data_IF_683956502150
#
_entry.id   IF_683956502150
#
_cell.length_a   1.000
_cell.length_b   1.000
_cell.length_c   1.000
_cell.angle_alpha   90.00
_cell.angle_beta   90.00
_cell.angle_gamma   90.00
#
_symmetry.space_group_name_H-M   'P 1'
#
loop_
_entity.id
_entity.type
_entity.pdbx_description
1 polymer ?
#
# COMPACT_ATOMS: atom_id res chain seq x y z
N UNK A 1 4.53 -18.76 13.19
CA UNK A 1 3.86 -18.18 12.37
C UNK A 1 4.42 -16.78 11.75
N UNK A 2 4.30 -17.23 10.44
CA UNK A 2 5.30 -15.91 9.47
C UNK A 2 4.21 -14.82 9.04
N UNK A 3 4.98 -14.10 9.39
CA UNK A 3 3.81 -12.72 8.69
C UNK A 3 4.31 -11.50 8.09
N UNK A 4 3.41 -11.10 6.76
CA UNK A 4 3.88 -10.47 6.21
C UNK A 4 3.27 -8.70 7.01
N UNK A 5 3.93 -7.55 7.36
CA UNK A 5 2.56 -6.68 7.87
C UNK A 5 3.44 -5.22 6.74
N UNK A 6 2.33 -5.09 6.60
CA UNK A 6 2.18 -3.28 5.53
C UNK A 6 1.52 -2.21 6.82
N UNK A 7 2.61 -1.15 6.42
CA UNK A 7 1.62 -0.28 6.96
C UNK A 7 1.46 1.00 6.38
N UNK A 8 0.20 1.31 6.07
CA UNK A 8 -0.16 2.55 5.45
C UNK A 8 0.88 3.92 5.95
N UNK A 9 0.03 4.91 5.11
CA UNK A 9 0.76 6.32 5.29
C UNK A 9 0.94 7.16 6.61
N UNK A 10 -0.65 7.06 6.94
CA UNK A 10 -1.24 7.52 8.44
C UNK A 10 -0.48 7.22 9.62
N UNK A 11 0.04 5.67 9.52
CA UNK A 11 1.18 5.22 10.36
C UNK A 11 2.35 5.41 10.36
N UNK A 12 2.73 6.17 9.92
CA UNK A 12 3.95 6.27 9.36
C UNK A 12 4.30 7.63 9.08
N UNK A 13 3.22 8.80 9.57
CA UNK A 13 3.45 10.57 9.44
C UNK A 13 4.32 10.83 10.14
N UNK A 14 4.85 10.52 11.51
CA UNK A 14 5.95 11.55 12.29
C UNK A 14 6.49 9.83 13.19
N UNK A 15 7.35 10.56 13.76
CA UNK A 15 8.31 9.63 14.87
C UNK A 15 7.55 9.18 15.75
N UNK A 16 6.73 9.44 16.39
CA UNK A 16 5.49 8.90 17.63
C UNK A 16 4.94 7.50 16.80
N UNK A 17 4.05 7.83 15.77
CA UNK A 17 3.30 6.71 14.82
C UNK A 17 4.33 5.31 14.31
N UNK A 18 6.01 5.85 14.10
CA UNK A 18 6.76 5.52 14.05
C UNK A 18 7.42 4.19 15.00
N UNK A 19 7.43 4.62 16.29
CA UNK A 19 7.28 3.97 17.69
C UNK A 19 6.33 3.37 17.83
N UNK A 20 4.49 3.25 17.68
CA UNK A 20 3.75 2.63 17.80
C UNK A 20 3.99 1.26 16.67
N UNK A 21 4.26 1.74 15.61
CA UNK A 21 4.68 0.92 14.45
C UNK A 21 5.53 -0.14 14.81
N UNK A 22 6.97 0.46 15.17
CA UNK A 22 8.03 -0.50 16.25
C UNK A 22 7.82 -1.45 16.83
N UNK A 23 6.49 -1.01 18.12
CA UNK A 23 6.32 -1.51 18.84
C UNK A 23 5.09 -2.85 18.94
N UNK A 24 4.50 -2.45 17.58
CA UNK A 24 3.44 -3.35 17.23
C UNK A 24 4.81 -4.02 16.85
N UNK A 25 5.47 -4.72 16.04
CA UNK A 25 6.50 -5.08 15.39
C UNK A 25 6.90 -5.89 15.67
N UNK A 26 7.67 -5.43 17.47
CA UNK A 26 8.44 -6.23 18.43
C UNK A 26 7.83 -6.91 19.12
N UNK A 27 6.38 -6.31 19.38
CA UNK A 27 5.40 -7.46 19.98
C UNK A 27 5.08 -9.20 19.47
N UNK A 28 5.52 -9.17 18.24
CA UNK A 28 4.91 -10.49 17.99
C UNK A 28 6.05 -10.97 17.03
N UNK A 29 7.09 -12.13 17.51
CA UNK A 29 8.27 -12.76 16.50
C UNK A 29 7.89 -12.76 14.72
N UNK A 30 6.45 -13.18 14.87
CA UNK A 30 6.24 -13.71 13.45
C UNK A 30 6.01 -12.62 12.30
N UNK A 31 5.90 -11.24 12.99
CA UNK A 31 6.18 -10.20 12.28
C UNK A 31 7.14 -9.39 11.54
N UNK A 32 7.92 -10.52 10.55
CA UNK A 32 9.25 -10.60 10.08
C UNK A 32 9.24 -9.81 8.88
N UNK A 33 8.49 -9.76 7.55
CA UNK A 33 8.90 -9.06 6.67
C UNK A 33 7.85 -7.93 6.20
N UNK A 34 8.26 -6.52 6.56
CA UNK A 34 7.48 -5.43 6.73
C UNK A 34 7.84 -4.19 5.40
N UNK A 35 6.35 -3.98 5.10
CA UNK A 35 6.19 -2.94 3.53
C UNK A 35 5.25 -1.70 4.01
N UNK A 36 6.70 -0.22 4.33
CA UNK A 36 6.09 0.78 4.87
C UNK A 36 5.43 1.46 3.19
N UNK A 37 4.76 2.12 3.64
CA UNK A 37 4.15 3.25 2.70
C UNK A 37 4.81 4.37 3.06
N UNK A 38 4.73 5.51 1.83
CA UNK A 38 5.51 6.80 2.07
C UNK A 38 4.99 7.69 3.37
N UNK A 39 5.51 8.38 4.15
CA UNK A 39 5.20 9.11 5.21
C UNK A 39 4.10 10.22 4.75
N UNK A 40 2.50 9.51 5.50
CA UNK A 40 1.09 10.43 5.27
C UNK A 40 0.89 11.84 5.79
N UNK A 41 0.03 12.57 5.95
CA UNK A 41 -0.34 13.75 6.62
C UNK A 41 -0.16 13.49 7.81
N UNK A 42 0.46 14.05 8.84
CA UNK A 42 0.63 14.17 10.55
C UNK A 42 -1.17 15.11 10.92
N UNK A 43 -1.35 15.87 10.28
CA UNK A 43 -3.14 16.34 10.41
C UNK A 43 -4.03 16.75 9.13
N UNK A 44 -5.12 17.12 9.41
CA UNK A 44 -5.91 17.73 8.00
C UNK A 44 -5.54 18.58 7.16
N UNK A 45 -4.43 19.56 7.37
CA UNK A 45 -3.66 20.67 6.96
C UNK A 45 -1.94 20.61 6.18
N UNK A 46 -1.95 19.34 6.88
CA UNK A 46 -0.90 18.99 5.65
C UNK A 46 -0.72 17.97 4.98
N UNK A 47 0.58 18.03 4.02
CA UNK A 47 0.48 17.14 2.52
C UNK A 47 1.00 16.12 2.76
N UNK A 48 0.98 15.05 2.03
CA UNK A 48 1.25 13.79 2.35
C UNK A 48 2.59 13.86 1.53
N UNK A 49 3.95 13.06 1.43
CA UNK A 49 5.07 12.88 1.22
C UNK A 49 5.19 12.80 -0.80
N UNK A 50 4.44 12.03 -0.69
CA UNK A 50 4.18 11.54 -1.73
C UNK A 50 3.52 12.92 -3.24
N UNK A 51 2.51 13.19 -2.42
CA UNK A 51 2.01 14.71 -3.12
C UNK A 51 3.10 16.33 -3.48
N UNK A 52 4.13 15.87 -1.76
CA UNK A 52 5.03 16.69 -2.11
C UNK A 52 6.67 16.67 -3.08
N UNK A 53 6.63 15.51 -3.26
CA UNK A 53 7.77 14.81 -4.61
C UNK A 53 7.22 14.90 -5.77
N UNK A 54 5.56 15.06 -6.11
CA UNK A 54 5.07 15.33 -7.75
C UNK A 54 5.09 16.71 -7.84
N UNK A 55 5.03 17.74 -6.78
CA UNK A 55 5.01 19.12 -7.03
C UNK A 55 6.52 19.45 -7.06
N UNK A 56 7.59 18.66 -6.03
CA UNK A 56 8.53 19.37 -6.05
C UNK A 56 9.28 18.82 -8.00
N UNK A 57 9.35 17.40 -8.04
CA UNK A 57 9.37 16.98 -9.76
C UNK A 57 8.65 17.83 -10.71
N UNK A 58 7.47 18.21 -10.50
CA UNK A 58 6.66 19.03 -12.06
C UNK A 58 7.58 20.68 -11.64
N UNK A 59 7.93 20.98 -10.62
CA UNK A 59 8.31 22.12 -10.65
C UNK A 59 9.85 22.60 -11.08
N UNK A 60 10.80 20.72 -11.32
CA UNK A 60 11.89 20.99 -11.55
C UNK A 60 11.86 20.69 -13.46
N UNK A 61 11.19 19.63 -13.67
CA UNK A 61 10.73 19.60 -15.02
C UNK A 61 10.16 21.12 -15.55
N UNK A 62 9.52 21.53 -15.40
CA UNK A 62 9.17 23.22 -15.79
C UNK A 62 10.50 24.02 -15.82
N UNK A 63 11.87 23.54 -15.36
CA UNK A 63 12.79 24.49 -15.03
C UNK A 63 12.54 25.44 -14.49
N UNK A 64 12.09 25.26 -13.45
CA UNK A 64 12.17 26.43 -12.08
C UNK A 64 12.64 25.78 -11.02
N UNK A 65 13.19 26.60 -10.23
CA UNK A 65 13.90 26.22 -8.76
C UNK A 65 13.11 25.35 -7.68
N UNK A 66 13.46 23.92 -7.27
CA UNK A 66 13.02 22.81 -6.94
C UNK A 66 13.54 23.16 -5.78
N UNK A 67 14.81 23.39 -5.44
CA UNK A 67 15.56 22.83 -4.18
C UNK A 67 15.17 23.14 -3.00
N UNK A 68 14.26 24.67 -2.75
CA UNK A 68 13.47 24.43 -1.36
C UNK A 68 11.93 23.48 -1.11
N UNK A 69 11.67 23.26 -2.30
CA UNK A 69 10.78 21.98 -2.07
C UNK A 69 11.20 20.67 -1.66
N UNK A 70 12.22 20.51 -2.38
CA UNK A 70 13.11 19.43 -1.83
C UNK A 70 13.92 19.30 -0.35
N UNK A 71 14.05 20.48 -0.29
CA UNK A 71 14.82 20.79 1.12
C UNK A 71 13.40 20.78 2.64
N UNK A 72 12.13 20.79 1.96
CA UNK A 72 10.99 20.73 3.05
C UNK A 72 11.00 19.19 2.85
N UNK A 73 10.94 18.35 2.18
CA UNK A 73 10.75 17.03 2.18
C UNK A 73 11.84 16.40 2.58
N UNK A 74 13.36 16.50 3.05
CA UNK A 74 14.57 16.35 3.53
C UNK A 74 14.00 16.65 5.19
N UNK A 75 13.37 17.56 5.22
CA UNK A 75 13.47 17.89 6.63
C UNK A 75 12.26 17.65 7.09
N UNK A 76 11.08 16.95 6.48
CA UNK A 76 10.26 15.88 7.14
C UNK A 76 10.76 14.46 7.64
N UNK A 77 11.44 14.02 6.50
CA UNK A 77 12.50 12.56 6.93
C UNK A 77 13.07 12.84 8.26
N UNK A 78 13.96 13.87 8.39
CA UNK A 78 14.84 14.87 9.29
C UNK A 78 13.77 14.60 10.62
N UNK A 79 12.68 15.22 10.63
CA UNK A 79 12.05 15.48 11.91
C UNK A 79 11.79 13.79 12.23
N UNK A 80 11.58 12.93 11.42
CA UNK A 80 11.52 11.39 12.16
C UNK A 80 12.65 10.97 12.37
N UNK A 81 13.89 11.50 11.90
CA UNK A 81 15.15 10.45 12.09
C UNK A 81 15.24 11.19 13.93
N UNK A 82 15.58 12.14 13.69
CA UNK A 82 15.78 12.84 14.95
C UNK A 82 14.81 11.99 16.39
N UNK A 83 13.32 12.16 15.62
CA UNK A 83 12.43 11.76 17.01
C UNK A 83 12.87 10.50 17.42
N UNK A 84 13.02 9.67 16.18
CA UNK A 84 13.73 8.25 16.85
C UNK A 84 14.88 7.78 17.23
N UNK A 85 15.60 9.24 17.37
CA UNK A 85 17.26 8.99 17.75
C UNK A 85 18.43 8.14 16.89
N UNK A 86 17.93 8.38 15.60
CA UNK A 86 18.50 7.48 14.38
C UNK A 86 19.66 8.13 14.14
N UNK A 87 21.18 7.49 13.90
CA UNK A 87 22.42 7.97 13.16
C UNK A 87 22.13 7.72 12.16
N UNK A 88 20.91 8.07 11.12
CA UNK A 88 21.24 8.23 9.77
C UNK A 88 21.50 9.02 8.46
N UNK A 89 21.83 9.08 7.92
CA UNK A 89 22.08 10.40 6.88
C UNK A 89 21.47 9.83 5.31
N UNK A 90 19.83 10.90 5.23
CA UNK A 90 19.79 10.49 3.54
C UNK A 90 20.58 11.54 3.06
N UNK A 91 21.43 12.74 3.04
CA UNK A 91 21.94 13.02 2.34
C UNK A 91 22.19 12.83 0.71
N UNK A 92 23.08 11.99 1.22
CA UNK A 92 23.58 11.20 -0.61
C UNK A 92 22.24 10.84 -0.98
N UNK A 93 20.72 10.48 -0.82
CA UNK A 93 19.71 9.75 -1.25
C UNK A 93 19.07 10.45 -1.98
N UNK A 94 18.93 12.56 -1.01
CA UNK A 94 18.68 13.79 -1.62
C UNK A 94 18.96 14.10 -2.47
N UNK A 95 20.84 13.84 -2.45
CA UNK A 95 21.55 14.29 -3.70
C UNK A 95 20.84 13.59 -4.89
N UNK A 96 21.10 11.66 -4.94
CA UNK A 96 20.83 11.21 -6.24
C UNK A 96 19.34 11.66 -7.02
N UNK A 97 18.61 12.07 -5.52
CA UNK A 97 16.77 12.22 -5.83
C UNK A 97 16.65 13.65 -7.07
N UNK A 98 17.57 14.87 -6.31
CA UNK A 98 17.53 16.18 -7.01
C UNK A 98 18.27 16.46 -8.66
N UNK A 99 19.49 14.66 -8.92
CA UNK A 99 20.10 14.44 -9.85
C UNK A 99 19.13 14.16 -11.03
N UNK A 100 17.97 12.94 -10.87
CA UNK A 100 16.99 12.64 -11.42
C UNK A 100 15.82 13.38 -11.55
N UNK A 101 16.10 14.45 -11.16
CA UNK A 101 14.57 14.56 -10.70
C UNK A 101 15.41 16.60 -12.26
N UNK A 102 16.27 16.91 -12.00
CA UNK A 102 17.14 17.55 -13.25
C UNK A 102 16.92 16.91 -14.37
N UNK A 103 16.97 15.83 -14.13
CA UNK A 103 17.55 14.65 -15.69
C UNK A 103 15.99 13.99 -15.98
N UNK A 104 15.14 14.59 -15.18
CA UNK A 104 13.47 14.13 -16.17
C UNK A 104 13.23 13.15 -16.03
N UNK A 105 13.86 12.67 -14.77
CA UNK A 105 13.64 10.53 -14.53
C UNK A 105 12.05 9.95 -14.38
N UNK A 106 11.12 11.14 -14.64
CA UNK A 106 9.75 10.24 -14.75
C UNK A 106 8.97 10.56 -13.70
N UNK A 107 7.37 10.73 -13.63
CA UNK A 107 6.78 11.09 -12.50
C UNK A 107 6.66 9.41 -11.80
N UNK A 108 7.00 8.23 -12.07
CA UNK A 108 6.85 7.06 -11.30
C UNK A 108 7.86 6.77 -10.24
N UNK A 109 9.34 7.22 -11.13
CA UNK A 109 10.67 7.63 -9.90
C UNK A 109 10.31 8.47 -8.83
N UNK A 110 9.69 10.02 -9.37
CA UNK A 110 9.49 10.91 -8.10
C UNK A 110 8.55 10.41 -7.12
N UNK A 111 7.51 9.32 -7.77
CA UNK A 111 6.59 9.39 -6.58
C UNK A 111 7.11 7.94 -5.77
N UNK A 112 7.78 7.16 -6.15
CA UNK A 112 8.16 6.22 -5.54
C UNK A 112 9.27 6.43 -4.32
N UNK A 113 9.93 7.63 -4.57
CA UNK A 113 11.06 7.95 -3.21
C UNK A 113 10.17 8.45 -2.16
N UNK A 114 9.22 8.46 -1.89
CA UNK A 114 8.37 8.25 -0.42
C UNK A 114 8.44 7.02 0.17
N UNK A 115 8.22 6.05 -0.49
CA UNK A 115 8.28 4.72 0.09
C UNK A 115 9.98 3.88 0.02
N UNK A 116 10.78 4.46 -0.82
CA UNK A 116 12.40 4.38 -0.61
C UNK A 116 12.41 4.91 0.34
N UNK A 117 12.84 6.35 0.48
CA UNK A 117 13.11 6.36 1.70
C UNK A 117 12.43 6.12 3.05
N UNK A 118 11.63 6.35 3.12
CA UNK A 118 10.51 5.29 4.41
C UNK A 118 10.94 3.83 4.53
N UNK A 119 11.06 3.19 3.33
CA UNK A 119 11.93 2.01 3.59
C UNK A 119 13.41 1.80 4.27
N UNK A 120 13.90 2.71 3.89
CA UNK A 120 15.48 2.63 4.26
C UNK A 120 15.44 3.15 5.94
N UNK A 121 14.47 4.42 6.14
CA UNK A 121 14.02 4.63 7.96
C UNK A 121 14.06 3.33 8.54
N UNK A 122 12.76 2.62 7.98
CA UNK A 122 12.39 1.76 8.86
C UNK A 122 13.34 0.84 9.12
N UNK A 123 13.79 0.17 8.01
CA UNK A 123 15.19 -0.93 8.47
C UNK A 123 16.05 -0.31 8.95
N UNK A 124 16.38 0.83 8.92
CA UNK A 124 17.53 1.31 10.27
C UNK A 124 16.86 1.64 11.69
N UNK A 125 15.83 1.80 11.78
CA UNK A 125 14.85 1.71 12.56
C UNK A 125 14.56 0.42 13.24
N UNK A 126 14.05 -0.77 13.02
CA UNK A 126 14.38 -2.18 13.43
C UNK A 126 15.21 -3.03 13.69
N UNK A 127 16.29 -2.75 12.62
CA UNK A 127 18.00 -3.10 12.25
C UNK A 127 17.14 -4.44 11.19
N UNK A 128 16.51 -4.53 10.43
CA UNK A 128 16.05 -5.12 9.15
C UNK A 128 16.65 -4.78 8.26
N UNK A 129 17.03 -5.95 7.34
CA UNK A 129 17.84 -5.82 6.00
C UNK A 129 16.42 -5.26 5.20
N UNK A 130 17.40 -3.85 4.44
CA UNK A 130 16.54 -3.30 3.09
C UNK A 130 16.87 -3.77 1.78
N UNK A 131 15.70 -4.09 1.56
CA UNK A 131 15.38 -4.73 0.24
C UNK A 131 14.37 -3.77 -0.93
N UNK A 132 15.19 -2.85 -2.03
CA UNK A 132 15.15 -1.98 -2.41
C UNK A 132 14.12 -2.83 -3.75
N UNK A 133 12.26 -2.66 -3.88
CA UNK A 133 11.51 -2.33 -4.61
C UNK A 133 12.14 -2.93 -6.04
N UNK A 134 12.64 -1.47 -6.62
CA UNK A 134 13.28 -2.01 -8.12
C UNK A 134 14.26 -2.94 -8.41
N UNK A 135 14.64 -4.00 -7.08
CA UNK A 135 15.55 -5.10 -7.32
C UNK A 135 14.69 -6.09 -8.09
N UNK A 136 13.67 -6.18 -7.29
CA UNK A 136 12.72 -7.55 -7.01
C UNK A 136 11.71 -7.44 -7.42
N UNK A 137 10.78 -6.13 -7.43
CA UNK A 137 9.60 -6.03 -8.36
C UNK A 137 9.59 -5.92 -9.70
N UNK A 138 8.83 -7.18 -10.65
CA UNK A 138 9.67 -6.86 -12.10
C UNK A 138 8.25 -6.24 -12.81
N UNK A 139 8.29 -5.12 -13.70
CA UNK A 139 7.66 -4.92 -15.18
C UNK A 139 8.08 -5.33 -16.41
N UNK A 140 7.09 -5.40 -17.33
CA UNK A 140 7.43 -5.32 -18.74
C UNK A 140 8.16 -3.98 -19.56
N UNK A 141 8.59 -4.64 -20.52
CA UNK A 141 8.92 -2.42 -21.34
C UNK A 141 7.48 -2.22 -21.31
N UNK A 142 6.44 -2.39 -21.37
CA UNK A 142 5.32 -1.37 -21.51
C UNK A 142 4.72 -0.88 -20.13
N UNK A 143 5.28 -1.23 -18.61
CA UNK A 143 4.81 -1.11 -17.55
C UNK A 143 3.69 -2.42 -17.21
N UNK A 144 3.38 -3.11 -17.67
CA UNK A 144 3.19 -4.53 -16.95
C UNK A 144 3.55 -5.33 -15.78
N UNK A 145 2.73 -5.25 -14.56
CA UNK A 145 3.41 -6.33 -13.57
C UNK A 145 3.56 -7.63 -14.24
N UNK A 146 5.17 -8.12 -14.12
CA UNK A 146 5.12 -9.70 -14.33
C UNK A 146 5.48 -10.43 -12.69
N UNK A 147 4.07 -11.34 -12.62
CA UNK A 147 3.57 -11.45 -11.36
C UNK A 147 5.14 -12.97 -11.04
N UNK A 148 5.15 -14.03 -12.14
CA UNK A 148 5.63 -15.12 -12.01
C UNK A 148 6.80 -14.72 -11.92
N UNK A 149 7.62 -13.63 -12.83
CA UNK A 149 9.41 -13.27 -12.85
C UNK A 149 9.53 -12.68 -11.27
N UNK A 150 8.29 -12.09 -10.82
CA UNK A 150 8.76 -10.95 -9.14
C UNK A 150 8.47 -12.19 -8.16
N UNK A 151 7.38 -13.37 -8.66
CA UNK A 151 7.81 -14.17 -7.40
C UNK A 151 9.00 -15.23 -7.34
N UNK A 152 9.41 -15.34 -8.16
CA UNK A 152 10.84 -16.00 -8.60
C UNK A 152 11.74 -15.18 -7.82
N UNK A 153 12.42 -13.79 -8.26
CA UNK A 153 12.97 -12.65 -7.72
C UNK A 153 12.57 -12.65 -6.67
N UNK A 154 12.17 -12.63 -5.59
CA UNK A 154 11.60 -11.78 -4.59
C UNK A 154 11.69 -13.66 -3.75
N UNK A 155 11.14 -14.22 -4.29
CA UNK A 155 11.07 -15.80 -2.97
C UNK A 155 12.91 -15.79 -2.91
N UNK A 156 13.73 -15.80 -4.05
CA UNK A 156 15.30 -16.24 -3.95
C UNK A 156 15.71 -15.33 -3.21
N UNK A 157 15.35 -14.02 -3.15
CA UNK A 157 16.10 -13.13 -2.42
C UNK A 157 16.27 -12.83 -1.13
N UNK A 158 14.47 -13.32 -0.77
CA UNK A 158 14.21 -13.29 0.92
C UNK A 158 13.86 -14.78 1.47
N UNK A 159 14.70 -15.66 1.06
CA UNK A 159 14.60 -17.24 1.54
C UNK A 159 15.67 -17.31 2.58
N UNK A 160 16.80 -17.03 3.03
CA UNK A 160 17.92 -16.83 3.35
C UNK A 160 17.81 -15.67 5.03
N UNK A 161 16.50 -14.97 4.72
CA UNK A 161 16.67 -13.66 5.61
C UNK A 161 15.33 -13.96 6.63
N UNK A 162 16.11 -13.55 8.01
CA UNK A 162 15.31 -14.21 9.19
C UNK A 162 14.26 -12.38 9.11
N UNK A 163 14.33 -11.19 8.39
CA UNK A 163 13.69 -10.28 8.61
C UNK A 163 14.15 -9.41 7.37
N UNK A 164 13.08 -8.57 6.78
CA UNK A 164 13.29 -7.84 5.84
C UNK A 164 12.08 -6.40 5.77
N UNK A 165 12.80 -5.82 5.40
CA UNK A 165 12.05 -3.93 4.82
C UNK A 165 11.89 -4.50 3.59
N UNK A 166 10.87 -4.41 2.54
CA UNK A 166 10.21 -3.81 1.43
C UNK A 166 9.61 -2.88 1.18
N UNK A 167 9.80 -1.86 0.93
CA UNK A 167 9.18 -0.40 0.54
C UNK A 167 8.16 -0.84 -0.06
N UNK A 168 6.60 -0.67 -0.25
CA UNK A 168 5.40 -0.75 -1.29
C UNK A 168 6.05 0.40 -2.65
N UNK A 169 4.66 0.09 -3.16
CA UNK A 169 4.14 0.86 -4.99
C UNK A 169 4.58 0.95 -5.79
N UNK A 170 6.36 0.31 -6.09
CA UNK A 170 6.75 0.40 -6.87
C UNK A 170 7.49 -0.91 -7.28
N UNK A 171 8.30 -0.98 -8.26
CA UNK A 171 9.01 -1.60 -8.82
C UNK A 171 10.21 -1.42 -9.84
N UNK A 172 10.67 -1.94 -10.99
CA UNK A 172 11.49 -1.23 -12.28
C UNK A 172 11.14 -2.47 -13.47
N UNK A 173 11.38 -1.86 -14.09
CA UNK A 173 11.20 -1.86 -15.65
C UNK A 173 12.50 -2.81 -15.97
N UNK A 174 12.82 -3.74 -17.50
CA UNK A 174 14.08 -4.09 -17.62
C UNK A 174 15.23 -3.34 -18.08
N UNK A 175 15.28 -1.83 -18.69
CA UNK A 175 15.97 -0.73 -18.70
C UNK A 175 15.97 -0.46 -17.26
N UNK A 176 16.02 -0.23 -15.94
CA UNK A 176 16.19 -0.45 -14.86
C UNK A 176 15.37 0.83 -14.32
N UNK A 177 14.32 1.71 -14.82
CA UNK A 177 13.09 2.93 -14.68
C UNK A 177 12.37 2.46 -14.00
N UNK A 178 11.73 3.07 -12.95
CA UNK A 178 11.30 2.91 -12.09
C UNK A 178 10.17 2.83 -12.08
N UNK A 179 9.18 1.73 -12.18
CA UNK A 179 7.60 2.08 -12.36
C UNK A 179 6.83 1.76 -11.03
N UNK A 180 5.72 2.61 -10.75
CA UNK A 180 4.42 2.48 -9.30
C UNK A 180 3.22 1.33 -10.33
N UNK A 181 2.65 1.02 -9.06
CA UNK A 181 0.92 0.42 -9.18
C UNK A 181 0.38 1.41 -9.57
N UNK A 182 -0.56 1.52 -10.49
CA UNK A 182 -1.43 2.62 -10.32
C UNK A 182 -2.16 2.89 -9.01
N UNK A 183 -2.62 2.18 -7.84
CA UNK A 183 -3.58 2.37 -7.27
C UNK A 183 -3.41 1.19 -6.08
N UNK A 184 -3.60 1.79 -4.46
CA UNK A 184 -3.35 0.50 -3.34
C UNK A 184 -2.00 -0.26 -3.54
N UNK A 185 -0.96 0.71 -4.03
CA UNK A 185 0.28 -0.34 -4.72
C UNK A 185 0.99 -0.69 -3.39
N UNK A 186 1.45 -0.23 -2.37
CA UNK A 186 1.82 -0.56 -0.95
C UNK A 186 1.19 -2.00 -0.54
N UNK A 187 -0.35 -1.51 -0.68
CA UNK A 187 -0.96 -3.24 -0.82
C UNK A 187 -0.62 -4.29 -1.21
N UNK A 188 -0.48 -4.08 -2.86
CA UNK A 188 -0.47 -4.65 -3.65
C UNK A 188 1.00 -5.32 -3.49
N UNK A 189 2.19 -4.77 -3.06
CA UNK A 189 3.79 -4.90 -2.43
C UNK A 189 3.66 -5.84 -1.50
N UNK A 190 2.77 -5.55 -0.44
CA UNK A 190 2.11 -6.34 0.53
C UNK A 190 1.58 -7.59 0.34
N UNK A 191 0.86 -8.24 -0.58
CA UNK A 191 0.49 -9.49 -0.90
C UNK A 191 1.74 -9.81 -2.19
N UNK A 192 2.34 -9.87 -2.53
CA UNK A 192 3.41 -9.90 -3.26
C UNK A 192 4.17 -10.78 -2.29
N UNK A 193 4.61 -9.42 -1.43
CA UNK A 193 5.82 -10.21 -0.33
C UNK A 193 4.92 -11.74 0.35
N UNK A 194 3.86 -11.48 0.83
CA UNK A 194 3.26 -12.19 1.60
C UNK A 194 3.20 -13.72 0.89
N UNK A 195 2.99 -13.73 -0.46
CA UNK A 195 2.78 -14.99 -1.28
C UNK A 195 4.13 -14.95 -1.35
N UNK A 196 5.16 -14.41 -1.81
CA UNK A 196 6.66 -14.95 -2.29
C UNK A 196 7.14 -15.48 -0.74
N UNK A 197 6.90 -15.10 0.01
CA UNK A 197 7.51 -15.84 1.74
C UNK A 197 6.35 -16.51 1.76
N UNK A 198 5.43 -17.23 1.44
CA UNK A 198 4.60 -18.12 1.76
C UNK A 198 4.16 -17.80 3.42
N UNK A 199 3.66 -16.40 3.83
CA UNK A 199 3.46 -16.23 4.91
C UNK A 199 1.87 -16.69 5.52
N UNK A 200 1.88 -17.11 6.55
CA UNK A 200 0.64 -17.57 7.28
C UNK A 200 -0.56 -16.98 7.68
N UNK A 201 -0.21 -15.52 7.29
CA UNK A 201 -1.46 -13.90 7.92
C UNK A 201 -0.25 -13.09 6.87
N UNK A 202 -1.11 -12.09 5.92
CA UNK A 202 -1.02 -10.81 5.76
C UNK A 202 -1.91 -9.74 6.82
N UNK A 203 -0.82 -9.09 7.67
CA UNK A 203 -1.91 -8.08 8.61
C UNK A 203 -1.46 -6.60 7.76
N UNK A 204 -2.66 -5.84 7.71
CA UNK A 204 -2.88 -4.33 6.98
C UNK A 204 -2.91 -3.77 8.04
N UNK A 205 -2.33 -2.90 8.28
CA UNK A 205 -2.22 -1.90 9.75
C UNK A 205 -2.72 -0.65 9.02
N UNK A 206 -3.65 0.08 9.25
CA UNK A 206 -3.62 1.35 8.82
C UNK A 206 -4.86 2.23 9.60
N UNK A 207 -5.10 3.25 10.16
CA UNK A 207 -6.44 4.02 10.56
C UNK A 207 -7.65 3.32 11.26
N UNK A 208 -7.87 2.73 10.79
CA UNK A 208 -9.51 1.86 11.02
C UNK A 208 -9.32 0.66 11.86
N UNK A 209 -10.17 0.44 12.62
CA UNK A 209 -10.26 -0.80 13.26
C UNK A 209 -11.20 -2.39 12.39
N UNK A 210 -11.08 -2.08 11.09
CA UNK A 210 -11.28 -3.38 10.05
C UNK A 210 -12.72 -2.40 9.61
N UNK A 211 -13.50 -3.51 8.91
CA UNK A 211 -14.39 -3.29 8.32
C UNK A 211 -16.05 -3.14 8.92
N UNK A 212 -16.74 -2.16 8.76
CA UNK A 212 -17.83 -1.35 9.47
C UNK A 212 -19.09 -2.54 8.97
N UNK A 213 -19.94 -2.78 9.69
CA UNK A 213 -21.54 -3.70 8.76
C UNK A 213 -22.10 -2.46 8.12
N UNK A 214 -21.69 -1.72 8.48
CA UNK A 214 -22.51 -0.01 7.33
C UNK A 214 -21.73 1.43 7.47
N UNK A 215 -21.93 2.26 7.09
CA UNK A 215 -21.24 3.79 6.77
C UNK A 215 -21.25 4.61 8.33
N UNK A 216 -20.34 4.95 9.25
CA UNK A 216 -20.50 5.59 10.21
C UNK A 216 -21.11 6.86 9.87
N UNK A 217 -21.12 7.38 8.71
CA UNK A 217 -21.68 8.52 8.92
C UNK A 217 -23.57 8.52 8.31
N UNK A 218 -23.86 6.94 8.14
CA UNK A 218 -25.24 6.68 8.33
C UNK A 218 -25.85 6.84 9.44
N UNK A 219 -25.20 5.87 10.12
CA UNK A 219 -25.68 4.77 11.11
C UNK A 219 -24.37 5.16 12.40
N UNK A 220 -24.64 5.20 13.57
CA UNK A 220 -24.08 5.93 14.50
C UNK A 220 -23.73 4.67 15.11
N UNK A 221 -22.68 4.55 15.46
CA UNK A 221 -21.09 3.64 15.81
C UNK A 221 -22.07 2.07 15.39
N UNK A 222 -21.76 1.80 14.23
CA UNK A 222 -21.85 0.71 13.11
C UNK A 222 -21.03 -0.30 14.33
N UNK A 223 -21.31 -1.59 14.22
CA UNK A 223 -20.48 -2.89 14.45
C UNK A 223 -19.03 -2.85 13.51
N UNK A 224 -17.95 -3.38 14.00
CA UNK A 224 -17.19 -4.18 12.61
C UNK A 224 -17.56 -5.52 12.95
N UNK A 225 -16.97 -5.67 11.17
CA UNK A 225 -17.14 -6.73 10.60
C UNK A 225 -16.19 -7.93 11.35
N UNK A 226 -16.31 -8.86 12.07
CA UNK A 226 -15.07 -9.78 12.76
C UNK A 226 -14.34 -10.84 11.61
N UNK A 227 -14.93 -11.30 10.60
CA UNK A 227 -14.78 -11.53 9.92
C UNK A 227 -15.40 -11.85 8.29
N UNK A 228 -15.12 -11.27 7.01
CA UNK A 228 -15.35 -11.40 5.88
C UNK A 228 -14.81 -12.51 4.92
N UNK A 229 -15.57 -12.93 3.72
CA UNK A 229 -14.92 -13.86 2.86
C UNK A 229 -14.59 -12.45 2.00
N UNK A 230 -13.55 -13.13 0.96
CA UNK A 230 -13.00 -12.35 -0.48
C UNK A 230 -14.11 -12.06 -1.35
N UNK A 231 -15.10 -13.01 -1.55
CA UNK A 231 -16.06 -12.57 -1.68
C UNK A 231 -17.43 -11.44 -1.59
N UNK A 232 -17.54 -11.43 -0.36
CA UNK A 232 -18.68 -10.01 0.35
C UNK A 232 -17.28 -9.29 0.24
N UNK A 233 -16.52 -9.28 0.30
CA UNK A 233 -15.61 -8.04 0.60
C UNK A 233 -15.61 -7.31 -1.10
N UNK A 234 -15.50 -8.14 -2.27
CA UNK A 234 -15.47 -7.74 -2.96
C UNK A 234 -17.23 -6.69 -3.41
N UNK A 235 -18.27 -7.66 -3.25
CA UNK A 235 -19.53 -6.99 -3.21
C UNK A 235 -19.38 -6.18 -2.52
N UNK A 236 -19.00 -5.32 -1.23
CA UNK A 236 -18.97 -4.33 -0.43
C UNK A 236 -18.01 -3.25 -0.80
N UNK A 237 -17.07 -3.58 -1.48
CA UNK A 237 -16.01 -2.34 -2.33
C UNK A 237 -16.59 -1.97 -3.11
N UNK A 238 -17.36 -2.34 -4.30
CA UNK A 238 -18.39 -2.06 -5.40
C UNK A 238 -19.29 -1.57 -4.57
N UNK A 239 -19.50 -0.91 -3.88
CA UNK A 239 -20.59 -0.43 -3.13
C UNK A 239 -19.94 0.98 -2.16
N UNK A 240 -18.48 1.19 -2.48
CA UNK A 240 -17.77 2.50 -2.36
C UNK A 240 -17.45 1.91 -0.52
N UNK A 241 -17.42 0.55 -0.07
CA UNK A 241 -16.58 0.79 1.50
C UNK A 241 -15.27 0.13 0.77
N UNK A 242 -14.30 1.55 0.08
CA UNK A 242 -13.36 1.18 0.04
C UNK A 242 -11.85 1.13 1.64
N UNK A 243 -11.42 0.03 1.67
CA UNK A 243 -10.74 0.08 2.99
C UNK A 243 -9.70 -0.96 1.70
N UNK A 244 -9.65 -1.94 1.20
CA UNK A 244 -8.52 -2.44 0.18
C UNK A 244 -8.64 -2.32 -1.40
N UNK A 245 -7.78 -2.54 -2.10
CA UNK A 245 -7.87 -2.10 -3.27
C UNK A 245 -8.05 -3.99 -4.06
N UNK A 246 -9.27 -3.90 -4.77
CA UNK A 246 -9.12 -5.71 -5.23
C UNK A 246 -8.13 -6.09 -5.82
N UNK A 247 -7.22 -5.35 -6.60
CA UNK A 247 -5.88 -5.88 -6.89
C UNK A 247 -4.72 -6.36 -6.19
N UNK A 248 -4.85 -5.89 -4.87
CA UNK A 248 -4.08 -6.15 -3.74
C UNK A 248 -4.82 -7.34 -3.20
N UNK A 249 -5.62 -7.96 -3.54
CA UNK A 249 -6.42 -9.42 -2.99
C UNK A 249 -6.27 -9.94 -3.65
N UNK A 250 -5.89 -10.26 -4.44
CA UNK A 250 -5.71 -11.28 -5.68
C UNK A 250 -5.00 -12.17 -5.79
N UNK A 251 -3.19 -11.63 -5.44
CA UNK A 251 -2.37 -12.82 -5.08
C UNK A 251 -2.84 -13.62 -4.31
N UNK A 252 -3.08 -13.38 -2.82
CA UNK A 252 -3.04 -13.29 -1.89
C UNK A 252 -4.57 -14.62 -1.67
N UNK A 253 -5.17 -14.46 -2.53
CA UNK A 253 -6.33 -15.20 -2.69
C UNK A 253 -6.31 -16.52 -3.39
N UNK A 254 -5.40 -16.57 -4.22
CA UNK A 254 -4.96 -17.46 -5.23
C UNK A 254 -4.17 -18.59 -3.58
N UNK A 255 -3.47 -18.21 -3.04
CA UNK A 255 -2.33 -18.81 -2.29
C UNK A 255 -3.25 -19.45 -0.75
N UNK A 256 -4.70 -18.87 -0.68
CA UNK A 256 -5.52 -18.81 0.57
C UNK A 256 -4.77 -18.99 1.71
N UNK A 257 -4.04 -16.93 1.38
CA UNK A 257 -3.29 -16.04 2.53
C UNK A 257 -4.60 -15.64 3.11
N UNK A 258 -4.95 -15.51 4.24
CA UNK A 258 -5.62 -14.49 5.24
C UNK A 258 -5.40 -13.62 5.19
N UNK A 259 -5.97 -11.91 5.47
CA UNK A 259 -5.77 -10.84 5.71
C UNK A 259 -6.35 -10.60 6.78
N UNK A 260 -5.53 -10.11 7.85
CA UNK A 260 -6.46 -9.11 8.88
C UNK A 260 -5.81 -7.79 8.74
N UNK A 261 -7.09 -7.48 8.44
CA UNK A 261 -7.08 -5.45 8.88
C UNK A 261 -7.41 -5.13 10.48
N UNK A 262 -5.98 -3.94 10.30
CA UNK A 262 -6.04 -3.52 11.98
C UNK A 262 -5.67 -2.22 12.01
N UNK A 263 -5.87 -1.54 13.31
CA UNK A 263 -5.69 -0.39 13.84
C UNK A 263 -4.14 -0.34 14.27
N UNK A 264 -3.29 0.41 13.52
CA UNK A 264 -2.13 1.03 14.47
C UNK A 264 -2.40 1.79 15.53
N UNK A 265 -3.79 2.25 15.54
CA UNK A 265 -4.05 3.76 16.92
C UNK A 265 -4.47 2.44 17.78
N UNK A 266 -5.09 1.47 17.28
CA UNK A 266 -5.29 0.91 18.67
C UNK A 266 -5.37 -0.80 17.92
N UNK A 267 -3.88 -1.20 18.89
CA UNK A 267 -3.57 -2.06 18.25
C UNK A 267 -4.38 -3.41 18.67
N UNK A 268 -5.02 -3.09 20.20
CA UNK A 268 -5.98 -4.46 20.78
C UNK A 268 -7.00 -4.64 20.01
N UNK A 269 -7.58 -3.99 18.85
CA UNK A 269 -8.75 -3.94 18.56
C UNK A 269 -8.44 -5.09 17.62
N UNK A 270 -9.70 -6.19 17.55
CA UNK A 270 -9.98 -7.48 16.74
C UNK A 270 -9.93 -7.23 15.62
N UNK A 271 -10.22 -5.86 14.81
CA UNK A 271 -10.32 -5.78 13.76
C UNK A 271 -10.86 -6.85 12.78
N UNK A 272 -10.78 -7.05 11.49
CA UNK A 272 -11.49 -7.70 10.48
C UNK A 272 -10.55 -8.46 10.12
N UNK A 273 -10.50 -10.26 9.61
CA UNK A 273 -9.92 -11.10 9.27
C UNK A 273 -10.57 -11.11 7.40
N UNK A 274 -10.27 -11.09 7.08
CA UNK A 274 -10.76 -11.61 5.38
C UNK A 274 -10.05 -12.91 4.87
N UNK A 275 -10.92 -14.02 4.86
CA UNK A 275 -10.97 -15.41 4.53
C UNK A 275 -11.78 -16.14 3.45
N UNK A 276 -11.07 -16.75 2.57
CA UNK A 276 -11.41 -17.51 1.42
C UNK A 276 -13.08 -18.10 1.77
N UNK A 277 -13.08 -18.91 2.79
CA UNK A 277 -13.93 -19.69 3.22
C UNK A 277 -14.28 -19.44 5.07
N UNK A 278 -15.75 -19.31 5.29
CA UNK A 278 -15.91 -19.14 6.69
C UNK A 278 -16.93 -20.29 6.90
N UNK A 279 -16.51 -21.17 7.87
CA UNK A 279 -17.14 -22.37 8.66
C UNK A 279 -18.41 -21.81 9.78
N UNK A 280 -17.48 -20.50 10.41
CA UNK A 280 -18.15 -20.26 11.80
C UNK A 280 -19.63 -19.57 11.39
N UNK A 281 -20.65 -19.73 12.21
CA UNK A 281 -22.29 -19.73 12.37
C UNK A 281 -21.59 -17.84 11.90
N UNK A 282 -22.55 -16.74 11.13
CA UNK A 282 -22.49 -15.43 11.35
C UNK A 282 -23.52 -15.28 12.28
N UNK A 283 -22.78 -14.15 12.64
CA UNK A 283 -23.67 -13.55 13.84
C UNK A 283 -25.00 -12.87 13.46
N UNK A 284 -24.88 -12.12 12.29
CA UNK A 284 -26.22 -11.62 11.76
C UNK A 284 -26.30 -12.57 10.39
N UNK A 285 -27.23 -12.36 9.45
CA UNK A 285 -28.15 -12.93 8.54
C UNK A 285 -27.29 -12.24 7.31
N UNK A 286 -27.31 -10.84 7.17
CA UNK A 286 -26.45 -9.82 6.68
C UNK A 286 -24.71 -9.24 7.15
N UNK A 287 -23.85 -9.73 6.05
CA UNK A 287 -22.21 -8.93 6.77
C UNK A 287 -22.38 -7.65 6.66
N UNK A 288 -22.90 -7.04 6.09
CA UNK A 288 -22.87 -5.41 6.14
C UNK A 288 -23.62 -4.84 4.74
N UNK A 289 -23.69 -3.64 4.88
CA UNK A 289 -24.35 -2.75 3.99
C UNK A 289 -23.73 -1.87 3.52
N UNK A 290 -23.27 -1.50 2.35
CA UNK A 290 -22.78 -0.20 2.02
C UNK A 290 -23.68 0.09 0.73
N UNK A 291 -24.05 1.74 -0.04
CA UNK A 291 -24.07 2.48 -0.74
C UNK A 291 -23.68 3.47 -1.17
N UNK A 292 -23.98 4.20 -2.28
CA UNK A 292 -23.49 5.26 -3.19
C UNK A 292 -24.69 5.54 -3.61
N UNK A 293 -24.87 7.21 -3.42
CA UNK A 293 -25.92 7.81 -4.01
C UNK A 293 -25.11 8.69 -5.09
N UNK A 294 -26.20 9.08 -6.15
CA UNK A 294 -26.11 9.85 -7.06
C UNK A 294 -25.89 8.70 -8.82
N UNK A 295 -26.27 7.45 -8.75
CA UNK A 295 -25.95 6.41 -9.55
C UNK A 295 -26.72 7.17 -10.76
N UNK A 296 -27.32 6.86 -12.54
CA UNK A 296 -27.86 6.76 -12.54
C UNK A 296 -27.65 5.54 -13.89
N UNK A 297 -29.19 5.46 -14.31
CA UNK A 297 -28.85 4.39 -15.23
C UNK A 297 -29.48 4.52 -16.43
N UNK A 298 -28.48 4.00 -17.72
CA UNK A 298 -28.08 3.93 -18.86
C UNK A 298 -28.48 2.56 -19.78
N UNK A 299 -29.97 2.35 -19.97
CA UNK A 299 -30.60 1.44 -21.09
C UNK A 299 -29.90 1.49 -22.02
N UNK A 300 -29.10 0.56 -22.49
CA UNK A 300 -28.20 0.36 -24.05
C UNK A 300 -29.22 -0.69 -24.74
N UNK A 301 -29.83 -0.21 -25.80
CA UNK A 301 -31.05 -1.33 -26.80
C UNK A 301 -29.82 -1.16 -28.18
N UNK A 302 -29.71 -2.60 -28.23
CA UNK A 302 -29.19 -2.61 -29.42
C UNK A 302 -29.32 -4.28 -30.36
N UNK A 303 -29.58 -5.05 -31.35
CA UNK A 303 -30.13 -6.11 -31.78
C UNK A 303 -28.37 -6.69 -32.15
N UNK A 304 -28.42 -7.90 -31.46
CA UNK A 304 -26.99 -8.91 -31.62
C UNK A 304 -26.19 -8.74 -30.40
N UNK A 305 -26.38 -7.65 -29.85
CA UNK A 305 -25.95 -7.41 -28.29
C UNK A 305 -25.02 -8.04 -27.95
N UNK A 306 -25.08 -9.84 -28.06
CA UNK A 306 -24.37 -10.84 -27.28
C UNK A 306 -23.03 -11.14 -28.68
N UNK A 307 -23.24 -10.76 -30.07
CA UNK A 307 -22.22 -10.39 -31.22
C UNK A 307 -21.80 -9.87 -30.66
N UNK A 308 -21.68 -8.17 -30.53
CA UNK A 308 -20.59 -7.06 -30.40
C UNK A 308 -20.37 -7.27 -28.85
N UNK A 309 -19.05 -7.37 -28.55
CA UNK A 309 -18.57 -7.02 -27.13
C UNK A 309 -19.22 -5.67 -26.08
N UNK A 310 -19.60 -5.71 -25.88
CA UNK A 310 -20.08 -4.25 -25.20
C UNK A 310 -19.32 -3.88 -23.90
N UNK A 311 -18.56 -5.56 -23.36
CA UNK A 311 -18.00 -5.15 -22.10
C UNK A 311 -16.70 -4.47 -22.80
N UNK A 312 -16.28 -3.97 -23.78
CA UNK A 312 -15.19 -3.66 -24.02
C UNK A 312 -15.38 -1.47 -23.69
N UNK A 313 -16.78 -1.46 -24.47
CA UNK A 313 -17.27 0.15 -24.31
C UNK A 313 -17.50 0.61 -23.25
N UNK A 314 -18.14 -0.19 -21.62
CA UNK A 314 -17.97 0.41 -20.88
C UNK A 314 -16.69 0.71 -20.00
N UNK A 315 -15.52 0.38 -20.36
CA UNK A 315 -13.97 0.76 -19.79
C UNK A 315 -13.20 2.16 -19.85
N UNK A 316 -14.11 2.22 -20.84
CA UNK A 316 -13.95 4.13 -21.55
C UNK A 316 -14.65 5.18 -20.76
N UNK A 317 -15.64 4.70 -20.15
CA UNK A 317 -16.84 5.35 -19.84
C UNK A 317 -16.43 6.41 -18.44
N UNK A 318 -15.16 5.44 -17.55
CA UNK A 318 -14.53 6.07 -16.42
C UNK A 318 -13.68 6.68 -16.31
N UNK A 319 -13.36 7.72 -17.59
CA UNK A 319 -12.70 8.39 -18.25
C UNK A 319 -12.97 10.39 -17.55
#
# INVERSE_FOLDING_TARGET
MKKVVKFGGSSLASAEQFKKVGDIIRADEGRRYVVPSAPGKRNSADTKVTDMLYDCYRTAVAGRDFKKKLQNIKARYQEIIDGLNLSLDLSPEFEKIAENFAAAAGEDYAASRGEYLNGIVMANYLGYTYIDSAEVICFDENGNFLADKTDEVLSERLKDLDNAVVPGFYGAKPDGSVKTFSRGGSDITGSIVAKAVHADIYENWTDVSGFLVTDPRIVKDPEVISTITYRELRELSYMGATVLHEDSIFPLRQEGIPIHVLNTNAPQDPGTMIVENTCSKPKFTITGIAGKKGFASITVEKSMMNTDCLLYTSDTADE
#
